data_IF_403087913269
#
_entry.id   IF_403087913269
#
_cell.length_a   1.000
_cell.length_b   1.000
_cell.length_c   1.000
_cell.angle_alpha   90.00
_cell.angle_beta   90.00
_cell.angle_gamma   90.00
#
_symmetry.space_group_name_H-M   'P 1'
#
loop_
_entity.id
_entity.type
_entity.pdbx_description
1 polymer ?
#
# COMPACT_ATOMS: atom_id res chain seq x y z
N UNK A 1 -51.92 -18.20 -49.74
CA UNK A 1 -52.01 -17.05 -49.18
C UNK A 1 -51.77 -17.11 -47.87
N UNK A 2 -51.17 -17.82 -46.78
CA UNK A 2 -51.31 -17.96 -45.46
C UNK A 2 -50.93 -16.53 -45.12
N UNK A 3 -51.61 -16.16 -44.15
CA UNK A 3 -51.11 -14.83 -43.99
C UNK A 3 -50.43 -15.25 -42.32
N UNK A 4 -49.48 -13.94 -42.10
CA UNK A 4 -48.21 -13.72 -40.89
C UNK A 4 -49.06 -13.87 -39.74
N UNK A 5 -50.45 -14.41 -39.23
CA UNK A 5 -51.13 -14.40 -37.83
C UNK A 5 -51.35 -15.78 -37.13
N UNK A 6 -51.06 -16.98 -37.64
CA UNK A 6 -50.88 -18.19 -37.33
C UNK A 6 -49.58 -19.01 -36.60
N UNK A 7 -48.53 -17.62 -36.19
CA UNK A 7 -47.26 -18.36 -35.65
C UNK A 7 -46.82 -18.06 -34.41
N UNK A 8 -48.07 -17.40 -33.69
CA UNK A 8 -48.04 -16.91 -32.20
C UNK A 8 -48.59 -17.82 -31.27
N UNK A 9 -49.41 -19.00 -31.88
CA UNK A 9 -50.19 -19.98 -30.67
C UNK A 9 -49.39 -21.13 -30.43
N UNK A 10 -48.11 -21.37 -29.45
CA UNK A 10 -47.92 -22.71 -29.08
C UNK A 10 -46.02 -22.54 -29.12
N UNK A 11 -45.44 -21.50 -27.51
CA UNK A 11 -44.84 -22.28 -27.33
C UNK A 11 -45.16 -21.92 -25.14
N UNK A 12 -45.42 -21.73 -24.59
CA UNK A 12 -45.05 -21.60 -23.35
C UNK A 12 -44.06 -22.72 -22.93
N UNK A 13 -42.67 -21.95 -23.23
CA UNK A 13 -41.95 -22.13 -22.03
C UNK A 13 -41.44 -21.10 -21.44
N UNK A 14 -42.06 -20.78 -19.90
CA UNK A 14 -41.62 -20.51 -18.45
C UNK A 14 -39.96 -20.12 -18.55
N UNK A 15 -39.39 -19.54 -19.19
CA UNK A 15 -37.92 -18.91 -19.49
C UNK A 15 -37.69 -19.07 -17.47
N UNK A 16 -37.56 -19.37 -16.53
CA UNK A 16 -36.93 -19.01 -15.13
C UNK A 16 -35.67 -18.12 -15.25
N UNK A 17 -35.56 -17.25 -15.55
CA UNK A 17 -33.84 -16.39 -15.16
C UNK A 17 -33.80 -17.14 -14.15
N UNK A 18 -32.74 -18.08 -14.00
CA UNK A 18 -31.81 -17.93 -12.52
C UNK A 18 -31.14 -16.76 -12.69
N UNK A 19 -31.20 -16.03 -11.50
CA UNK A 19 -30.43 -14.39 -11.49
C UNK A 19 -28.93 -15.23 -11.35
N UNK A 20 -28.04 -15.27 -12.37
CA UNK A 20 -26.83 -15.49 -12.29
C UNK A 20 -26.15 -14.88 -11.09
N UNK A 21 -26.37 -15.71 -9.54
CA UNK A 21 -24.67 -15.05 -8.73
C UNK A 21 -23.72 -14.98 -8.79
N UNK A 22 -22.93 -13.69 -9.40
CA UNK A 22 -21.68 -13.88 -9.33
C UNK A 22 -21.01 -14.82 -8.54
N UNK A 23 -20.45 -15.37 -9.62
CA UNK A 23 -19.03 -16.83 -9.01
C UNK A 23 -18.45 -16.37 -7.63
N UNK A 24 -18.51 -16.35 -6.66
CA UNK A 24 -18.19 -16.86 -5.46
C UNK A 24 -16.87 -17.23 -5.84
N UNK A 25 -15.72 -16.72 -6.21
CA UNK A 25 -14.28 -16.86 -5.83
C UNK A 25 -14.24 -17.12 -4.53
N UNK A 26 -14.75 -18.04 -3.81
CA UNK A 26 -14.22 -18.82 -2.57
C UNK A 26 -13.35 -19.71 -2.79
N UNK A 27 -12.00 -19.57 -3.80
CA UNK A 27 -10.87 -20.76 -3.57
C UNK A 27 -10.40 -20.66 -2.04
N UNK A 28 -11.05 -21.28 -1.13
CA UNK A 28 -10.47 -21.62 0.42
C UNK A 28 -9.56 -20.80 0.71
N UNK A 29 -9.55 -19.42 0.63
CA UNK A 29 -8.65 -18.97 1.45
C UNK A 29 -7.30 -19.70 2.91
N UNK A 30 -6.60 -20.49 2.43
CA UNK A 30 -5.64 -21.11 3.70
C UNK A 30 -5.14 -19.95 4.31
N UNK A 31 -5.75 -20.03 5.80
CA UNK A 31 -5.49 -18.83 6.64
C UNK A 31 -4.20 -19.04 6.70
N UNK A 32 -3.42 -18.10 6.73
CA UNK A 32 -2.17 -17.94 7.33
C UNK A 32 -1.45 -18.27 8.71
N UNK A 33 -0.57 -19.20 8.34
CA UNK A 33 -0.19 -20.32 9.99
C UNK A 33 0.90 -19.59 10.17
N UNK A 34 0.62 -18.46 10.89
CA UNK A 34 1.32 -17.35 11.87
C UNK A 34 0.92 -15.91 11.54
N UNK A 35 1.86 -15.37 12.64
CA UNK A 35 1.43 -13.96 12.34
C UNK A 35 2.53 -13.39 11.81
N UNK A 36 2.18 -12.19 11.03
CA UNK A 36 3.27 -11.37 10.24
C UNK A 36 4.50 -10.53 11.18
N UNK A 37 5.48 -10.87 11.32
CA UNK A 37 6.35 -9.58 12.25
C UNK A 37 5.71 -7.91 11.88
N UNK A 38 6.03 -7.60 13.47
CA UNK A 38 5.52 -6.21 13.58
C UNK A 38 7.22 -5.39 13.31
N UNK A 39 6.78 -4.11 12.82
CA UNK A 39 7.89 -2.97 12.60
C UNK A 39 7.23 -2.07 13.18
N UNK A 40 8.08 -1.00 13.54
CA UNK A 40 8.08 0.47 14.08
C UNK A 40 7.90 1.53 13.63
N UNK A 41 7.08 2.30 13.18
CA UNK A 41 7.30 3.59 12.46
C UNK A 41 7.11 4.45 13.85
N UNK A 42 8.00 5.29 14.24
CA UNK A 42 8.40 5.80 15.72
C UNK A 42 7.81 4.99 16.72
N UNK A 43 6.65 5.72 17.43
CA UNK A 43 6.07 4.96 18.64
C UNK A 43 4.88 4.01 18.08
N UNK A 44 4.55 4.00 16.80
CA UNK A 44 3.54 3.08 15.86
C UNK A 44 3.66 1.46 15.72
N UNK A 45 3.53 0.57 16.37
CA UNK A 45 3.46 -0.67 16.13
C UNK A 45 2.61 -0.99 14.61
N UNK A 46 2.89 -1.68 13.72
CA UNK A 46 2.02 -2.18 12.38
C UNK A 46 2.82 -3.25 11.60
N UNK A 47 1.97 -4.09 10.83
CA UNK A 47 2.73 -5.02 10.37
C UNK A 47 3.96 -4.43 9.22
N UNK A 48 4.66 -6.01 8.91
CA UNK A 48 5.82 -5.59 8.09
C UNK A 48 5.95 -5.74 6.70
N UNK A 49 4.44 -5.97 6.35
CA UNK A 49 3.71 -5.85 5.05
C UNK A 49 2.27 -4.58 5.07
N UNK A 50 2.98 -3.92 4.82
CA UNK A 50 1.41 -2.65 4.45
C UNK A 50 0.59 -2.74 3.28
N UNK A 51 -0.98 -2.62 3.35
CA UNK A 51 -1.82 -1.92 2.18
C UNK A 51 -1.39 -1.40 1.87
N UNK A 52 -1.05 -0.87 0.40
CA UNK A 52 -1.19 -0.03 -0.79
C UNK A 52 -2.35 0.20 -1.34
N UNK A 53 -2.87 1.22 -1.87
CA UNK A 53 -4.14 1.90 -1.93
C UNK A 53 -4.15 2.55 -3.61
N UNK A 54 -3.03 2.19 -4.25
CA UNK A 54 -2.74 3.01 -6.01
C UNK A 54 -3.68 2.73 -6.34
N UNK A 55 -4.08 1.18 -6.75
CA UNK A 55 -5.38 0.26 -7.50
C UNK A 55 -6.68 0.93 -6.80
N UNK A 56 -6.74 1.67 -5.63
CA UNK A 56 -8.36 2.00 -5.31
C UNK A 56 -8.82 2.42 -5.68
N UNK A 57 -7.39 3.48 -6.50
CA UNK A 57 -8.04 4.50 -6.95
C UNK A 57 -7.95 4.29 -8.74
N UNK A 58 -7.44 3.39 -9.10
CA UNK A 58 -7.68 2.96 -10.30
C UNK A 58 -5.79 3.83 -10.91
N UNK A 59 -5.05 3.78 -10.00
CA UNK A 59 -3.61 4.23 -10.46
C UNK A 59 -3.11 3.41 -10.53
N UNK A 60 -3.03 2.98 -12.33
CA UNK A 60 -2.10 1.60 -12.47
C UNK A 60 -0.92 1.81 -12.83
N UNK A 61 -0.54 3.19 -13.22
CA UNK A 61 1.17 3.06 -13.73
C UNK A 61 1.86 2.48 -14.97
N UNK A 62 0.84 2.39 -15.43
CA UNK A 62 1.19 1.54 -17.23
C UNK A 62 1.04 -0.20 -16.40
N UNK A 63 0.58 -0.34 -15.48
CA UNK A 63 0.60 -1.93 -15.22
C UNK A 63 -0.07 -3.05 -16.48
N UNK A 64 0.82 -3.99 -16.62
CA UNK A 64 0.19 -5.03 -17.86
C UNK A 64 -0.55 -5.72 -17.11
N UNK A 65 -0.86 -6.02 -16.30
CA UNK A 65 -2.03 -7.14 -15.43
C UNK A 65 -2.98 -6.33 -15.22
N UNK A 66 -2.98 -5.33 -15.23
CA UNK A 66 -5.32 -4.42 -14.80
C UNK A 66 -4.37 -3.29 -15.22
N UNK A 67 -5.40 -2.88 -16.14
CA UNK A 67 -6.18 -0.94 -16.68
C UNK A 67 -6.52 -0.30 -15.29
N UNK A 68 -6.50 1.26 -15.66
CA UNK A 68 -6.90 1.77 -14.69
C UNK A 68 -8.87 1.13 -14.79
N UNK A 69 -9.20 1.40 -15.67
CA UNK A 69 -10.84 1.14 -15.78
C UNK A 69 -11.22 -0.17 -14.83
N UNK A 70 -10.47 -1.17 -14.95
CA UNK A 70 -10.72 -2.30 -14.87
C UNK A 70 -10.48 -2.27 -13.09
N UNK A 71 -9.52 -1.21 -12.79
CA UNK A 71 -9.20 -0.96 -11.20
C UNK A 71 -10.93 -0.80 -10.33
N UNK A 72 -10.73 0.42 -11.27
CA UNK A 72 -12.17 1.20 -11.10
C UNK A 72 -13.21 0.66 -11.08
N UNK A 73 -13.73 -0.19 -11.77
CA UNK A 73 -14.87 -0.83 -11.60
C UNK A 73 -14.78 -1.94 -10.52
N UNK A 74 -13.55 -2.48 -10.29
CA UNK A 74 -13.64 -3.42 -9.51
C UNK A 74 -13.90 -3.04 -7.82
N UNK A 75 -13.12 -1.53 -7.57
CA UNK A 75 -12.93 -1.21 -6.06
C UNK A 75 -14.23 0.01 -6.44
N UNK A 76 -15.45 -0.74 -5.50
CA UNK A 76 -16.35 -0.04 -5.07
C UNK A 76 -16.55 -0.06 -3.37
N UNK A 77 -16.87 0.76 -2.90
CA UNK A 77 -16.64 1.49 -1.28
C UNK A 77 -16.68 -0.12 -0.66
N UNK A 78 -17.40 -1.05 -0.77
CA UNK A 78 -18.06 -2.34 -0.23
C UNK A 78 -16.50 -2.87 -0.57
N UNK A 79 -16.66 -3.34 -1.94
CA UNK A 79 -15.07 -3.64 -2.31
C UNK A 79 -14.31 -3.60 -1.76
N UNK A 80 -13.77 -2.07 -1.66
CA UNK A 80 -12.96 -1.60 -0.73
C UNK A 80 -12.68 -2.09 0.82
N UNK A 81 -13.65 -2.02 1.74
CA UNK A 81 -13.87 -2.23 2.84
C UNK A 81 -13.62 -3.54 3.00
N UNK A 82 -14.04 -4.74 1.89
CA UNK A 82 -13.78 -6.02 1.89
C UNK A 82 -12.55 -6.37 2.09
N UNK A 83 -11.73 -5.81 1.06
CA UNK A 83 -10.36 -6.05 0.95
C UNK A 83 -9.64 -5.71 1.87
N UNK A 84 -10.08 -4.78 2.73
CA UNK A 84 -9.23 -4.11 4.50
C UNK A 84 -9.31 -5.50 5.30
N UNK A 85 -10.55 -5.68 5.14
CA UNK A 85 -10.79 -7.04 5.98
C UNK A 85 -10.30 -8.39 5.79
N UNK A 86 -10.04 -8.42 4.77
CA UNK A 86 -9.62 -9.83 3.99
C UNK A 86 -7.83 -9.49 4.33
N UNK A 87 -7.60 -8.35 4.16
CA UNK A 87 -5.97 -8.12 4.59
C UNK A 87 -5.53 -8.18 6.13
N UNK A 88 -6.44 -7.67 7.25
CA UNK A 88 -6.57 -7.90 8.24
C UNK A 88 -6.39 -9.23 8.82
N UNK A 89 -7.29 -10.69 7.89
CA UNK A 89 -7.83 -11.33 8.12
C UNK A 89 -6.11 -12.24 8.28
N UNK A 90 -5.43 -12.13 7.14
CA UNK A 90 -3.82 -12.32 6.71
C UNK A 90 -2.82 -11.49 7.62
N UNK A 91 -3.09 -10.70 8.70
CA UNK A 91 -2.67 -10.01 9.76
C UNK A 91 -2.18 -8.92 8.93
N UNK A 92 -2.45 -8.47 7.92
CA UNK A 92 -1.77 -6.69 7.68
C UNK A 92 -2.53 -6.17 8.53
N UNK A 93 -1.93 -5.13 8.99
CA UNK A 93 -2.81 -3.81 10.54
C UNK A 93 -2.68 -2.83 9.94
N UNK A 94 -2.34 -2.44 8.38
CA UNK A 94 -1.68 -1.07 8.18
C UNK A 94 -2.14 -0.62 6.85
N UNK A 95 -2.62 0.47 6.53
CA UNK A 95 -3.16 0.84 4.98
C UNK A 95 -2.37 2.22 4.64
N UNK A 96 -1.98 2.46 3.58
CA UNK A 96 -1.43 3.55 3.14
C UNK A 96 -1.71 3.90 2.24
N UNK A 97 -2.51 5.33 2.37
CA UNK A 97 -3.27 6.05 1.58
C UNK A 97 -3.03 7.59 1.60
N UNK A 98 -3.83 8.12 0.42
CA UNK A 98 -3.94 9.20 -0.14
C UNK A 98 -5.30 10.30 0.70
N UNK A 99 -5.50 11.47 1.33
CA UNK A 99 -6.32 11.89 1.99
C UNK A 99 -7.68 12.50 1.36
N UNK A 100 -7.94 11.44 0.33
CA UNK A 100 -9.08 11.99 -1.10
C UNK A 100 -10.14 11.75 -0.21
N UNK A 101 -11.44 12.64 -0.71
CA UNK A 101 -12.47 12.61 0.01
C UNK A 101 -13.29 11.30 -0.25
N UNK A 102 -12.95 10.80 -1.18
CA UNK A 102 -13.93 9.60 -1.31
C UNK A 102 -13.26 8.35 -0.40
N UNK A 103 -12.25 8.70 0.49
CA UNK A 103 -11.31 7.67 0.79
C UNK A 103 -11.65 8.15 2.26
N UNK A 104 -11.64 9.15 2.30
CA UNK A 104 -11.98 9.48 3.97
C UNK A 104 -13.39 8.85 4.68
N UNK A 105 -14.38 8.81 3.53
CA UNK A 105 -15.70 8.91 3.72
C UNK A 105 -15.54 7.43 3.81
N UNK A 106 -15.30 6.39 2.63
CA UNK A 106 -14.93 5.02 2.77
C UNK A 106 -14.71 4.60 4.14
N UNK A 107 -13.17 5.05 4.39
CA UNK A 107 -12.33 4.98 5.67
C UNK A 107 -13.46 5.00 7.35
N UNK A 108 -13.72 6.21 7.50
CA UNK A 108 -15.08 6.39 8.28
C UNK A 108 -16.06 5.88 8.52
N UNK A 109 -16.93 5.56 7.32
CA UNK A 109 -18.07 4.32 7.16
C UNK A 109 -17.46 2.99 8.15
N UNK A 110 -16.22 2.94 7.45
CA UNK A 110 -15.51 1.53 7.49
C UNK A 110 -15.01 1.21 9.22
N UNK A 111 -14.61 1.89 10.04
CA UNK A 111 -14.41 2.28 11.23
C UNK A 111 -15.88 2.02 12.35
N UNK A 112 -17.14 3.20 11.43
CA UNK A 112 -18.25 2.77 12.04
C UNK A 112 -19.02 1.26 12.36
N UNK A 113 -18.64 0.74 10.98
CA UNK A 113 -18.98 -0.76 11.10
C UNK A 113 -18.20 -1.61 11.54
N UNK A 114 -17.04 -1.03 12.43
CA UNK A 114 -16.78 -2.26 13.65
C UNK A 114 -15.00 -2.54 12.43
N UNK A 115 -15.03 -2.27 11.15
CA UNK A 115 -13.79 -2.81 10.00
C UNK A 115 -12.56 -2.95 11.34
N UNK A 116 -12.40 -4.26 10.48
CA UNK A 116 -10.82 -4.86 11.61
C UNK A 116 -9.59 -4.37 11.41
N UNK A 117 -9.16 -4.09 9.73
CA UNK A 117 -8.05 -2.98 9.66
C UNK A 117 -7.87 -1.82 11.00
N UNK A 118 -6.80 -1.51 11.66
CA UNK A 118 -7.05 -0.44 12.01
C UNK A 118 -6.16 0.64 12.30
N UNK A 119 -5.54 0.95 11.01
CA UNK A 119 -4.14 1.80 11.26
C UNK A 119 -4.60 2.44 9.59
N UNK A 120 -4.80 3.77 9.37
CA UNK A 120 -4.58 4.50 8.50
C UNK A 120 -2.95 4.89 8.35
N UNK A 121 -2.34 4.65 7.77
CA UNK A 121 -1.02 6.05 7.63
C UNK A 121 -1.40 6.81 6.51
N UNK A 122 -1.85 7.82 7.10
CA UNK A 122 -2.22 9.35 5.50
C UNK A 122 -1.03 9.58 4.61
N UNK A 123 -1.39 9.59 3.21
CA UNK A 123 -0.09 10.05 2.53
C UNK A 123 -0.89 11.40 1.92
N UNK A 124 -0.77 12.58 2.50
CA UNK A 124 -0.73 14.15 1.98
C UNK A 124 -0.23 14.72 0.62
N UNK A 125 -0.97 14.74 -0.37
CA UNK A 125 -0.52 14.75 -1.75
C UNK A 125 -1.31 15.88 -2.49
N UNK A 126 -1.93 16.99 -1.95
CA UNK A 126 -2.64 18.01 -2.16
C UNK A 126 -2.02 19.49 -1.56
N UNK A 127 -1.66 20.21 -2.47
CA UNK A 127 -1.24 21.51 -2.25
C UNK A 127 -2.84 22.67 -1.16
N UNK A 128 -2.53 23.61 -0.43
CA UNK A 128 -2.12 23.56 0.92
C UNK A 128 -1.35 22.02 1.69
N UNK A 129 -0.22 21.94 1.92
CA UNK A 129 -0.39 20.68 2.56
C UNK A 129 -0.57 20.57 4.27
N UNK A 130 -0.68 21.50 4.90
CA UNK A 130 -1.10 21.76 5.85
C UNK A 130 -3.01 21.60 6.13
N UNK A 131 -3.98 21.61 5.30
CA UNK A 131 -4.68 21.56 5.08
C UNK A 131 -4.91 19.63 5.10
N UNK A 132 -4.20 19.02 4.12
CA UNK A 132 -4.18 17.76 4.03
C UNK A 132 -3.92 16.43 5.39
N UNK A 133 -2.65 17.42 6.18
CA UNK A 133 -2.48 16.77 7.81
C UNK A 133 -3.50 17.16 8.44
N UNK A 134 -4.30 18.20 8.34
CA UNK A 134 -5.58 18.30 9.13
C UNK A 134 -6.83 17.70 9.15
N UNK A 135 -7.01 17.09 8.11
CA UNK A 135 -7.74 15.90 7.44
C UNK A 135 -7.51 14.74 7.96
N UNK A 136 -6.23 14.32 7.59
CA UNK A 136 -6.25 13.30 8.34
C UNK A 136 -5.78 12.83 9.53
N UNK A 137 -5.42 14.06 10.34
CA UNK A 137 -5.60 13.94 11.84
C UNK A 137 -7.02 14.37 12.32
N UNK A 138 -7.80 15.07 11.62
CA UNK A 138 -9.41 14.75 12.30
C UNK A 138 -10.29 13.27 12.11
N UNK A 139 -9.45 12.68 11.28
CA UNK A 139 -10.68 11.86 10.78
C UNK A 139 -9.66 10.17 11.26
N UNK A 140 -9.01 10.43 12.33
CA UNK A 140 -8.22 9.44 12.67
C UNK A 140 -7.04 8.68 11.86
N UNK A 141 -6.44 9.40 11.42
CA UNK A 141 -5.16 8.84 10.97
C UNK A 141 -4.13 8.41 12.02
N UNK A 142 -3.20 7.48 11.99
CA UNK A 142 -2.39 7.02 12.90
C UNK A 142 -0.59 7.41 12.86
N UNK A 143 -0.71 7.68 11.73
CA UNK A 143 1.20 8.27 11.47
C UNK A 143 0.51 9.02 10.05
N UNK A 144 1.50 9.74 9.52
CA UNK A 144 1.37 10.38 8.41
C UNK A 144 2.60 10.21 7.74
N UNK A 145 2.96 10.18 6.37
CA UNK A 145 3.97 10.15 5.53
C UNK A 145 3.29 10.76 4.35
N UNK A 146 3.84 12.12 3.93
CA UNK A 146 3.63 12.77 2.55
C UNK A 146 4.17 12.16 1.71
N UNK A 147 3.47 12.64 0.50
CA UNK A 147 3.71 11.82 -0.82
C UNK A 147 4.76 12.46 -1.24
N UNK A 148 5.68 11.36 -2.33
CA UNK A 148 7.31 11.24 -2.76
C UNK A 148 7.13 12.99 -2.85
N UNK A 149 6.49 12.95 -4.59
CA UNK A 149 6.18 14.03 -5.34
C UNK A 149 5.84 15.34 -4.72
N UNK A 150 5.65 15.38 -3.82
CA UNK A 150 5.84 16.61 -3.18
C UNK A 150 6.89 17.16 -2.10
N UNK A 151 7.52 16.25 -1.61
CA UNK A 151 8.95 15.72 -0.81
C UNK A 151 10.25 15.55 -2.33
N UNK A 152 10.33 14.95 -3.23
CA UNK A 152 10.76 15.31 -4.62
C UNK A 152 10.84 16.75 -4.82
N UNK A 153 9.26 17.20 -5.23
CA UNK A 153 9.32 18.74 -5.73
C UNK A 153 9.89 20.16 -5.23
N UNK A 154 10.15 20.21 -3.63
CA UNK A 154 10.20 20.66 -2.20
C UNK A 154 12.31 20.97 -2.15
N UNK A 155 12.27 19.32 -2.42
CA UNK A 155 13.99 19.04 -2.59
C UNK A 155 14.86 19.46 -3.51
N UNK A 156 13.74 19.35 -5.40
CA UNK A 156 14.76 19.55 -6.25
C UNK A 156 14.64 21.37 -5.72
N UNK A 157 13.74 21.86 -5.43
CA UNK A 157 13.75 23.72 -5.14
C UNK A 157 14.49 23.77 -4.13
N UNK A 158 15.25 23.41 -3.60
CA UNK A 158 15.74 23.30 -2.25
C UNK A 158 15.68 23.62 -1.16
N UNK A 159 13.99 23.85 -0.84
CA UNK A 159 13.17 24.26 -0.32
C UNK A 159 12.98 23.08 1.48
N UNK A 160 14.21 22.80 1.90
CA UNK A 160 14.12 21.58 3.40
C UNK A 160 13.38 22.13 4.12
N UNK A 161 13.50 23.61 4.41
CA UNK A 161 12.59 24.57 5.75
C UNK A 161 11.00 24.00 5.71
N UNK A 162 10.68 23.78 4.06
CA UNK A 162 9.19 23.89 3.97
C UNK A 162 8.77 22.40 4.68
N UNK A 163 9.68 21.16 4.03
CA UNK A 163 9.36 19.70 4.74
C UNK A 163 9.66 19.34 5.99
N UNK A 164 10.69 20.07 6.67
CA UNK A 164 10.80 20.28 8.38
C UNK A 164 9.57 20.94 8.86
N UNK A 165 8.53 21.53 8.34
CA UNK A 165 7.90 22.50 8.93
C UNK A 165 6.45 21.62 8.44
N UNK A 166 6.43 20.68 7.48
CA UNK A 166 5.17 20.08 7.48
C UNK A 166 5.20 18.80 8.34
N UNK A 167 6.60 18.41 8.35
CA UNK A 167 6.82 17.10 9.52
C UNK A 167 6.55 17.71 11.42
N UNK A 168 7.61 19.02 11.38
CA UNK A 168 7.03 19.76 12.55
C UNK A 168 5.39 19.19 13.20
N UNK A 169 4.72 20.32 12.01
CA UNK A 169 3.53 20.34 11.80
C UNK A 169 2.41 18.56 12.07
N UNK A 170 3.09 18.00 11.81
CA UNK A 170 2.81 16.09 12.20
C UNK A 170 2.83 16.01 13.23
N UNK A 171 4.30 16.51 13.70
CA UNK A 171 4.10 15.64 15.39
C UNK A 171 3.83 16.38 16.00
N UNK A 172 3.44 18.00 15.65
CA UNK A 172 2.48 18.55 16.91
C UNK A 172 1.21 18.00 17.08
N UNK A 173 0.94 17.36 16.70
CA UNK A 173 -0.72 16.43 16.32
C UNK A 173 -0.21 14.97 17.50
N UNK A 174 0.96 15.01 17.62
CA UNK A 174 1.56 13.44 18.53
C UNK A 174 1.52 12.70 17.74
N UNK A 175 1.27 12.69 16.41
CA UNK A 175 1.95 11.46 15.46
C UNK A 175 3.05 11.21 14.62
N UNK A 176 3.37 9.87 14.58
CA UNK A 176 4.62 9.69 13.31
C UNK A 176 4.69 10.70 12.35
N UNK A 177 5.83 10.84 12.25
CA UNK A 177 5.80 11.70 10.49
C UNK A 177 7.41 10.89 9.82
N UNK A 178 6.17 11.01 9.00
CA UNK A 178 7.41 10.39 7.26
C UNK A 178 7.14 10.63 6.46
N UNK A 179 8.15 10.70 5.30
CA UNK A 179 8.11 11.20 4.12
C UNK A 179 8.77 10.16 3.37
N UNK A 180 8.19 10.28 2.18
CA UNK A 180 8.26 9.17 1.24
C UNK A 180 8.98 10.12 -0.40
N UNK A 181 9.33 9.01 -0.98
CA UNK A 181 10.56 9.53 -1.93
C UNK A 181 10.54 8.45 -3.09
N UNK A 182 10.89 9.33 -4.12
CA UNK A 182 11.11 8.84 -5.76
C UNK A 182 12.69 8.84 -6.00
N UNK A 183 13.49 9.54 -5.12
CA UNK A 183 14.47 9.44 -5.48
C UNK A 183 15.43 8.80 -4.81
N UNK A 184 16.90 8.19 -4.92
CA UNK A 184 17.08 6.92 -3.80
C UNK A 184 17.79 7.75 -2.78
N UNK A 185 18.50 9.31 -2.77
CA UNK A 185 19.08 9.65 -1.87
C UNK A 185 18.24 10.88 -0.68
N UNK A 186 17.72 11.00 -1.08
CA UNK A 186 16.87 12.20 -0.52
C UNK A 186 16.55 11.71 1.09
N UNK A 187 16.35 10.75 1.60
CA UNK A 187 16.17 10.53 2.72
C UNK A 187 18.07 10.41 3.17
N UNK A 188 18.79 10.29 2.80
CA UNK A 188 20.00 10.40 3.60
C UNK A 188 20.08 11.48 3.89
N UNK A 189 19.99 13.15 2.26
CA UNK A 189 20.08 14.17 2.79
C UNK A 189 19.13 14.48 4.00
N UNK A 190 18.01 13.96 4.80
CA UNK A 190 17.09 14.43 5.22
C UNK A 190 17.82 14.13 6.55
N UNK A 191 18.38 13.01 6.87
CA UNK A 191 19.25 12.41 8.18
C UNK A 191 20.41 13.39 7.69
N UNK A 192 21.18 13.64 7.38
CA UNK A 192 22.40 14.67 7.09
C UNK A 192 21.92 16.13 7.75
N UNK A 193 20.48 16.90 7.44
CA UNK A 193 20.07 18.20 7.82
C UNK A 193 19.23 17.67 9.17
N UNK A 194 19.22 16.63 9.42
CA UNK A 194 18.61 16.31 10.79
C UNK A 194 17.26 16.74 10.67
N UNK A 195 16.32 16.22 9.49
CA UNK A 195 14.79 16.36 9.53
C UNK A 195 14.16 15.67 11.05
N UNK A 196 12.83 16.13 11.21
CA UNK A 196 12.29 15.27 12.11
C UNK A 196 11.35 14.25 11.77
N UNK A 197 11.57 13.47 10.66
CA UNK A 197 11.37 12.23 10.59
C UNK A 197 11.55 11.21 11.44
N UNK A 198 10.37 9.92 11.49
CA UNK A 198 10.29 8.92 12.22
C UNK A 198 10.95 8.04 11.65
N UNK A 199 10.04 7.77 10.62
CA UNK A 199 10.18 6.98 9.17
C UNK A 199 9.92 7.17 7.92
N UNK A 200 10.53 6.79 7.26
CA UNK A 200 10.63 6.78 5.81
C UNK A 200 9.83 5.61 4.67
N UNK A 201 8.99 6.46 3.70
CA UNK A 201 9.01 5.54 2.41
C UNK A 201 9.78 5.70 1.11
N UNK A 202 10.55 4.23 0.90
CA UNK A 202 11.61 4.57 0.30
C UNK A 202 10.72 3.79 -1.42
N UNK A 203 10.77 4.56 -2.41
CA UNK A 203 10.30 4.21 -3.65
C UNK A 203 11.63 3.31 -4.47
N UNK A 204 11.22 1.52 -5.10
CA UNK A 204 12.29 1.06 -5.41
C UNK A 204 12.43 1.38 -7.22
N UNK A 205 11.18 1.78 -7.48
CA UNK A 205 11.36 2.44 -8.81
C UNK A 205 10.47 3.63 -9.36
N UNK A 206 11.02 4.22 -9.78
CA UNK A 206 10.74 5.71 -10.29
C UNK A 206 9.34 5.69 -11.23
N UNK A 207 8.54 6.55 -11.03
CA UNK A 207 7.46 6.06 -12.36
C UNK A 207 7.75 6.35 -13.83
N UNK A 208 8.46 6.97 -14.06
CA UNK A 208 9.53 7.10 -15.39
C UNK A 208 10.00 5.56 -15.92
N UNK A 209 10.47 4.71 -14.67
CA UNK A 209 11.42 4.06 -15.27
C UNK A 209 11.42 2.27 -13.92
N UNK A 210 10.29 1.92 -14.40
CA UNK A 210 9.65 0.69 -13.62
C UNK A 210 10.56 -0.56 -14.25
N UNK A 211 12.06 -0.32 -14.80
CA UNK A 211 12.87 -1.70 -14.54
C UNK A 211 14.32 -1.36 -13.79
N UNK A 212 15.48 -2.40 -13.62
CA UNK A 212 16.14 -2.33 -13.08
C UNK A 212 17.05 -1.12 -12.01
N UNK A 213 16.96 -0.02 -13.43
CA UNK A 213 17.98 0.96 -12.65
C UNK A 213 17.29 2.04 -11.64
N UNK A 214 18.14 2.67 -10.59
CA UNK A 214 17.73 2.82 -9.09
C UNK A 214 17.05 1.49 -8.18
N UNK A 215 17.20 0.52 -8.98
CA UNK A 215 16.66 0.11 -7.38
C UNK A 215 17.59 -0.48 -6.41
N UNK A 216 19.09 -0.97 -7.27
CA UNK A 216 20.27 -0.99 -6.26
C UNK A 216 20.63 -0.02 -5.17
N UNK A 217 20.26 1.39 -6.32
CA UNK A 217 20.55 2.63 -5.49
C UNK A 217 20.06 2.52 -4.36
N UNK A 218 18.70 2.46 -4.95
CA UNK A 218 17.42 2.40 -3.35
C UNK A 218 17.56 1.83 -2.34
N UNK A 219 17.98 0.55 -2.87
CA UNK A 219 18.66 -0.49 -1.67
C UNK A 219 19.53 0.15 -1.19
N UNK A 220 20.90 0.07 -1.52
CA UNK A 220 21.77 0.21 -1.01
C UNK A 220 21.32 1.79 -0.20
N UNK A 221 20.84 2.52 -0.16
CA UNK A 221 20.13 4.21 0.97
C UNK A 221 19.25 2.98 2.16
N UNK A 222 18.14 2.40 1.99
CA UNK A 222 17.21 1.77 2.85
C UNK A 222 18.55 0.71 3.50
N UNK A 223 19.67 0.24 3.51
CA UNK A 223 20.46 -0.96 4.16
C UNK A 223 21.51 0.92 4.96
N UNK A 224 21.60 1.94 4.41
CA UNK A 224 22.12 2.68 5.54
C UNK A 224 21.69 3.78 6.39
N UNK A 225 20.30 3.65 5.74
CA UNK A 225 19.19 4.32 6.78
C UNK A 225 19.47 4.08 8.15
N UNK A 226 19.39 4.32 9.46
CA UNK A 226 19.06 4.71 11.10
C UNK A 226 17.50 4.20 11.27
N UNK A 227 16.77 4.82 10.40
CA UNK A 227 15.21 5.10 11.07
C UNK A 227 14.69 3.75 10.02
N UNK A 228 13.69 3.41 10.15
CA UNK A 228 12.53 2.75 9.43
C UNK A 228 12.14 2.94 8.37
N UNK A 229 12.34 1.99 7.41
CA UNK A 229 11.82 2.00 5.98
C UNK A 229 11.23 1.38 5.23
N UNK A 230 9.94 1.54 4.73
CA UNK A 230 9.08 1.22 4.35
C UNK A 230 9.40 1.04 2.70
N UNK A 231 9.41 -0.24 2.02
CA UNK A 231 9.88 -0.26 0.82
C UNK A 231 8.40 0.00 -0.01
N UNK A 232 8.79 0.73 -0.98
CA UNK A 232 6.96 0.93 -1.67
C UNK A 232 7.41 0.52 -3.27
N UNK A 233 6.42 0.53 -4.48
CA UNK A 233 6.79 0.30 -5.75
C UNK A 233 7.30 -1.62 -6.07
N UNK A 234 7.25 -2.31 -4.52
CA UNK A 234 8.62 -3.34 -4.28
C UNK A 234 8.31 -4.43 -5.87
N UNK A 235 6.89 -4.17 -6.39
CA UNK A 235 6.51 -5.37 -7.24
C UNK A 235 6.72 -4.33 -8.81
N UNK A 236 6.96 -3.01 -8.93
CA UNK A 236 7.18 -2.18 -10.24
C UNK A 236 6.10 -1.92 -10.97
N UNK A 237 4.81 -1.53 -10.25
CA UNK A 237 3.37 -1.39 -10.10
C UNK A 237 2.62 -2.99 -11.14
N UNK A 238 2.96 -4.00 -10.74
CA UNK A 238 2.65 -5.01 -11.04
C UNK A 238 3.48 -5.65 -11.93
N UNK A 239 4.80 -4.97 -12.81
CA UNK A 239 5.47 -6.29 -13.52
C UNK A 239 6.14 -7.00 -13.36
N UNK A 240 6.34 -7.25 -12.20
CA UNK A 240 7.35 -8.46 -11.40
C UNK A 240 6.28 -8.89 -10.33
N UNK A 241 6.64 -10.64 -10.36
CA UNK A 241 5.36 -11.22 -9.47
C UNK A 241 6.34 -11.31 -8.06
N UNK A 242 5.39 -11.75 -7.02
CA UNK A 242 6.44 -11.51 -5.60
C UNK A 242 6.68 -13.01 -5.16
N UNK A 243 6.96 -13.82 -5.87
CA UNK A 243 7.60 -14.90 -6.03
C UNK A 243 8.77 -14.78 -6.47
N UNK A 244 9.16 -13.35 -7.63
CA UNK A 244 10.21 -13.31 -8.30
C UNK A 244 11.31 -12.28 -7.94
N UNK A 245 10.65 -11.22 -6.84
CA UNK A 245 11.33 -9.89 -6.49
C UNK A 245 11.59 -10.04 -4.61
N UNK A 246 9.88 -10.63 -4.32
CA UNK A 246 10.33 -10.12 -2.79
C UNK A 246 11.75 -10.94 -2.29
N UNK A 247 11.78 -12.63 -2.32
CA UNK A 247 12.91 -12.96 -1.88
C UNK A 247 14.55 -11.98 -2.16
N UNK A 248 14.16 -10.86 -3.22
CA UNK A 248 15.49 -10.30 -3.23
C UNK A 248 15.57 -9.07 -2.50
N UNK A 249 14.24 -8.16 -2.41
CA UNK A 249 14.38 -7.36 -1.55
C UNK A 249 14.41 -7.40 -0.08
N UNK A 250 13.64 -8.83 0.68
CA UNK A 250 13.95 -8.68 1.63
C UNK A 250 15.42 -9.09 2.26
N UNK A 251 16.09 -9.55 0.89
CA UNK A 251 17.57 -9.81 1.57
C UNK A 251 18.46 -8.67 2.08
N UNK A 252 17.74 -7.29 1.16
CA UNK A 252 18.48 -6.17 1.92
C UNK A 252 17.41 -5.09 2.84
N UNK A 253 16.37 -5.47 3.16
CA UNK A 253 15.80 -4.65 4.05
C UNK A 253 16.18 -5.04 5.65
N UNK A 254 16.21 -4.68 6.73
CA UNK A 254 16.77 -4.42 7.90
C UNK A 254 15.40 -4.86 8.49
N UNK A 255 15.56 -5.73 10.06
CA UNK A 255 14.36 -6.31 10.49
C UNK A 255 13.29 -5.59 10.86
N UNK A 256 13.84 -4.49 10.93
CA UNK A 256 13.00 -2.88 11.23
C UNK A 256 12.07 -2.10 10.21
N UNK A 257 12.58 -2.65 8.83
CA UNK A 257 12.22 -2.12 7.38
C UNK A 257 10.70 -3.25 7.55
N UNK A 258 9.95 -2.49 6.56
CA UNK A 258 9.03 -3.12 5.65
C UNK A 258 8.46 -2.78 4.43
N UNK A 259 7.40 -3.35 4.00
CA UNK A 259 6.73 -3.47 2.21
C UNK A 259 5.38 -2.87 2.33
N UNK A 260 5.24 -2.23 1.28
CA UNK A 260 3.85 -1.68 1.22
C UNK A 260 3.43 -2.03 -0.41
N UNK A 261 2.53 -2.62 -0.69
CA UNK A 261 2.04 -3.23 -1.81
C UNK A 261 0.42 -2.86 -1.87
N UNK A 262 0.33 -2.52 -2.81
CA UNK A 262 -0.99 -2.45 -3.46
C UNK A 262 -1.80 -3.87 -4.26
N UNK A 263 -2.66 -3.58 -4.20
CA UNK A 263 -3.34 -5.25 -4.23
C UNK A 263 -4.59 -5.04 -5.31
N UNK A 264 -4.70 -6.18 -6.47
CA UNK A 264 -5.58 -6.58 -7.35
C UNK A 264 -6.09 -7.44 -7.33
N UNK A 265 -7.12 -8.33 -6.10
CA UNK A 265 -7.55 -9.62 -6.10
C UNK A 265 -8.30 -10.58 -7.04
N UNK A 266 -8.88 -9.37 -8.18
CA UNK A 266 -9.53 -10.38 -9.21
C UNK A 266 -9.09 -11.30 -9.22
N UNK A 267 -8.12 -11.26 -9.95
CA UNK A 267 -7.57 -12.43 -10.95
C UNK A 267 -7.01 -14.22 -9.94
N UNK A 268 -6.40 -13.36 -9.15
CA UNK A 268 -5.79 -13.94 -7.85
C UNK A 268 -5.80 -13.73 -6.53
N UNK A 269 -5.36 -14.67 -5.51
CA UNK A 269 -5.36 -13.86 -3.65
C UNK A 269 -3.80 -13.02 -3.51
N UNK A 270 -3.89 -12.03 -4.24
CA UNK A 270 -2.57 -11.38 -3.86
C UNK A 270 -2.47 -10.82 -2.66
N UNK A 271 -3.67 -10.93 -1.69
CA UNK A 271 -3.05 -10.72 -0.21
C UNK A 271 -2.52 -11.90 0.51
N UNK A 272 -3.13 -13.15 0.59
CA UNK A 272 -2.41 -13.81 1.17
C UNK A 272 -1.23 -14.59 0.21
N UNK A 273 -1.27 -14.68 -0.76
CA UNK A 273 0.14 -14.56 -1.51
C UNK A 273 1.38 -13.93 -1.28
N UNK A 274 0.99 -12.27 -1.00
CA UNK A 274 2.11 -11.45 -0.30
C UNK A 274 2.56 -11.14 0.93
N UNK A 275 1.04 -11.69 1.73
CA UNK A 275 1.09 -11.94 3.39
C UNK A 275 2.06 -13.18 3.54
N UNK A 276 1.79 -14.52 2.88
CA UNK A 276 2.41 -15.61 2.94
C UNK A 276 4.24 -15.66 2.46
N UNK A 277 4.79 -14.70 1.48
CA UNK A 277 5.71 -14.78 1.19
C UNK A 277 6.61 -13.71 2.10
N UNK A 278 5.62 -12.81 2.72
CA UNK A 278 6.49 -11.59 3.80
C UNK A 278 6.89 -12.50 5.01
N UNK A 279 5.75 -13.45 5.62
CA UNK A 279 6.19 -14.42 6.85
C UNK A 279 7.07 -15.17 6.40
N UNK A 280 7.46 -15.73 5.31
CA UNK A 280 8.40 -16.91 5.12
C UNK A 280 9.73 -16.44 4.98
N UNK A 281 10.05 -15.01 4.03
CA UNK A 281 11.07 -14.12 4.22
C UNK A 281 11.22 -13.63 5.34
N UNK A 282 10.69 -13.03 5.96
CA UNK A 282 10.59 -12.71 7.98
C UNK A 282 11.56 -13.30 8.50
N UNK A 283 11.30 -14.41 8.69
CA UNK A 283 11.80 -15.93 8.96
C UNK A 283 13.00 -15.85 8.77
N UNK A 284 13.43 -15.84 7.48
CA UNK A 284 15.32 -16.24 7.09
C UNK A 284 15.52 -15.07 7.07
N UNK A 285 15.88 -13.68 7.17
CA UNK A 285 16.57 -12.60 7.66
C UNK A 285 17.49 -13.20 8.62
N UNK A 286 18.71 -13.40 8.75
CA UNK A 286 19.80 -13.45 9.66
C UNK A 286 19.21 -12.54 11.35
N UNK A 287 19.11 -13.09 12.58
CA UNK A 287 18.92 -12.45 13.77
C UNK A 287 20.03 -11.78 13.93
N UNK A 288 19.63 -9.89 14.73
CA UNK A 288 21.04 -9.49 14.87
C UNK A 288 22.22 -10.15 15.93
N UNK A 289 21.92 -11.50 16.23
CA UNK A 289 22.07 -11.83 17.11
C UNK A 289 23.48 -12.92 16.00
N UNK A 290 22.94 -13.35 15.15
CA UNK A 290 23.65 -14.14 14.67
C UNK A 290 24.91 -13.52 13.12
N UNK A 291 24.84 -11.98 13.78
CA UNK A 291 25.99 -11.36 13.00
C UNK A 291 27.16 -10.49 13.87
N UNK A 292 26.49 -10.78 15.19
CA UNK A 292 27.77 -10.96 16.52
C UNK A 292 28.71 -11.75 17.14
N UNK A 293 28.56 -12.58 16.45
CA UNK A 293 28.92 -14.31 16.35
C UNK A 293 30.23 -14.52 15.91
N UNK A 294 29.97 -13.92 14.61
CA UNK A 294 31.32 -14.07 13.32
C UNK A 294 31.99 -12.54 13.32
N UNK A 295 32.48 -12.37 14.19
CA UNK A 295 33.65 -11.08 14.22
C UNK A 295 34.72 -11.39 15.56
#
# INVERSE_FOLDING_TARGET
MSTRRDFLKTVGLGAVVAAMRPADCTAGTEKLKGELPNIRLGKLGVSRLILGSNPFFGFDHGNPQASSDEMREYYTEERIMAVMDQAAEHGITAVWTPCYENWVRVWNRYREKGGKLKVWIAQPDRLPMEREIKIAVKNGSKAIAIQGIRIDDQVRDGNWDVVRGWLELIKSHGLPAGMATHRATTHLEAEERGLPADFYHQCLYRPDNYIREGLEESLATIEKLPKPVVAYKVLAAGRVLPKDRLPYVFKRLKPKDGICVGVFPKKRDEIAENSSLTLKLSRRAPRQSDLQTAG
#
